data_IF_624384190265
#
_entry.id   IF_624384190265
#
_cell.length_a   1.000
_cell.length_b   1.000
_cell.length_c   1.000
_cell.angle_alpha   90.00
_cell.angle_beta   90.00
_cell.angle_gamma   90.00
#
_symmetry.space_group_name_H-M   'P 1'
#
loop_
_entity.id
_entity.type
_entity.pdbx_description
1 polymer ?
#
# COMPACT_ATOMS: atom_id res chain seq x y z
N UNK A 1 2.92 -7.54 -35.63
CA UNK A 1 2.60 -8.35 -35.17
C UNK A 1 1.65 -7.97 -34.21
N UNK A 2 0.69 -8.80 -34.33
CA UNK A 2 -0.55 -8.95 -33.74
C UNK A 2 -0.88 -9.20 -32.49
N UNK A 3 -0.98 -8.48 -31.51
CA UNK A 3 -1.28 -8.49 -29.56
C UNK A 3 -2.91 -9.37 -29.64
N UNK A 4 -2.73 -10.57 -29.62
CA UNK A 4 -3.84 -11.29 -29.24
C UNK A 4 -4.72 -10.79 -28.42
N UNK A 5 -6.31 -10.71 -28.53
CA UNK A 5 -7.54 -9.61 -27.69
C UNK A 5 -8.40 -10.84 -26.65
N UNK A 6 -7.57 -11.67 -26.20
CA UNK A 6 -8.33 -12.99 -25.63
C UNK A 6 -6.87 -13.40 -24.34
N UNK A 7 -6.36 -12.29 -23.02
CA UNK A 7 -6.37 -12.93 -22.00
C UNK A 7 -7.38 -12.23 -21.12
N UNK A 8 -8.38 -13.16 -20.82
CA UNK A 8 -8.83 -12.97 -19.65
C UNK A 8 -8.04 -13.67 -18.45
N UNK A 9 -7.78 -12.47 -17.74
CA UNK A 9 -6.40 -12.36 -16.41
C UNK A 9 -7.16 -13.37 -15.41
N UNK A 10 -6.49 -14.47 -15.24
CA UNK A 10 -7.30 -15.17 -13.86
C UNK A 10 -6.73 -14.07 -12.77
N UNK A 11 -7.58 -13.27 -12.73
CA UNK A 11 -7.39 -12.17 -11.44
C UNK A 11 -7.20 -13.04 -10.13
N UNK A 12 -5.57 -13.42 -9.80
CA UNK A 12 -5.46 -13.77 -8.53
C UNK A 12 -5.27 -12.51 -7.49
N UNK A 13 -6.68 -11.87 -7.30
CA UNK A 13 -6.77 -10.32 -6.32
C UNK A 13 -6.65 -11.48 -4.89
N UNK A 14 -5.03 -11.32 -4.36
CA UNK A 14 -5.13 -11.37 -3.02
C UNK A 14 -5.22 -10.26 -2.21
N UNK A 15 -6.66 -10.46 -1.66
CA UNK A 15 -6.77 -8.97 -0.65
C UNK A 15 -6.19 -9.86 0.79
N UNK A 16 -5.55 -9.10 1.18
CA UNK A 16 -5.17 -9.89 2.47
C UNK A 16 -5.06 -8.39 3.38
N UNK A 17 -6.19 -9.20 3.93
CA UNK A 17 -7.25 -8.46 6.04
C UNK A 17 -6.14 -9.06 7.31
N UNK A 18 -5.04 -8.71 7.10
CA UNK A 18 -4.20 -9.32 8.15
C UNK A 18 -5.08 -8.55 9.77
N UNK A 19 -5.85 -9.22 9.96
CA UNK A 19 -5.63 -9.20 11.78
C UNK A 19 -5.19 -9.53 12.86
N UNK A 20 -4.25 -8.81 12.94
CA UNK A 20 -3.45 -9.21 14.50
C UNK A 20 -4.20 -8.88 15.67
N UNK A 21 -4.69 -9.25 15.93
CA UNK A 21 -4.96 -9.17 17.59
C UNK A 21 -4.42 -9.76 18.64
N UNK A 22 -3.44 -8.92 19.28
CA UNK A 22 -2.29 -9.35 20.29
C UNK A 22 -0.90 -9.49 19.83
N UNK A 23 -0.28 -9.16 19.55
CA UNK A 23 1.11 -9.75 19.37
C UNK A 23 1.61 -9.46 20.98
N UNK A 24 1.26 -10.21 21.97
CA UNK A 24 1.97 -10.51 23.05
C UNK A 24 3.49 -10.78 22.76
N UNK A 25 4.21 -9.80 23.01
CA UNK A 25 6.07 -9.18 22.57
C UNK A 25 6.16 -10.41 23.72
N UNK A 26 7.62 -11.33 23.06
CA UNK A 26 8.04 -11.91 24.11
C UNK A 26 9.59 -11.82 23.62
N UNK A 27 10.13 -10.43 23.54
CA UNK A 27 11.67 -10.85 23.32
C UNK A 27 11.98 -10.58 24.56
N UNK A 28 12.40 -11.67 25.33
CA UNK A 28 13.67 -11.32 26.63
C UNK A 28 14.60 -10.59 26.26
N UNK A 29 14.52 -9.53 27.37
CA UNK A 29 15.58 -8.55 27.25
C UNK A 29 15.31 -6.78 27.86
N UNK A 30 15.66 -7.42 29.28
CA UNK A 30 15.26 -5.91 30.20
C UNK A 30 16.14 -5.12 30.30
N UNK A 31 15.56 -3.80 29.13
CA UNK A 31 15.88 -2.46 29.62
C UNK A 31 14.46 -1.67 29.51
N UNK A 32 14.02 -0.92 29.83
CA UNK A 32 12.98 -0.63 30.34
C UNK A 32 12.37 0.55 28.87
N UNK A 33 11.47 0.24 28.65
CA UNK A 33 10.73 1.17 27.42
C UNK A 33 9.68 1.12 28.06
N UNK A 34 9.18 2.33 28.07
CA UNK A 34 7.46 2.72 28.12
C UNK A 34 6.61 2.20 27.65
N UNK A 35 5.68 1.35 28.17
CA UNK A 35 4.89 0.34 27.15
C UNK A 35 4.37 0.90 25.78
N UNK A 36 4.78 0.65 24.92
CA UNK A 36 4.31 1.01 23.51
C UNK A 36 2.67 0.94 23.72
N UNK A 37 1.98 2.19 23.47
CA UNK A 37 0.80 2.27 23.34
C UNK A 37 0.32 0.82 22.27
N UNK A 38 -0.66 -0.16 22.47
CA UNK A 38 -1.01 -1.36 21.74
C UNK A 38 -1.60 -0.63 20.68
N UNK A 39 -0.68 -0.78 19.23
CA UNK A 39 -1.64 -1.01 17.88
C UNK A 39 -2.87 -0.93 17.62
N UNK A 40 -3.55 0.71 17.13
CA UNK A 40 -4.50 0.54 17.04
C UNK A 40 -5.63 -0.15 16.27
N UNK A 41 -6.71 -0.99 16.97
CA UNK A 41 -7.51 -2.27 16.05
C UNK A 41 -7.65 -1.47 14.65
N UNK A 42 -8.29 -2.33 13.47
CA UNK A 42 -8.67 -2.52 12.09
C UNK A 42 -9.81 -1.59 12.36
N UNK A 43 -10.66 -1.74 13.38
CA UNK A 43 -11.86 -0.89 13.63
C UNK A 43 -11.64 0.43 13.82
N UNK A 44 -10.77 1.01 14.90
CA UNK A 44 -10.57 2.05 15.23
C UNK A 44 -10.05 3.18 13.63
N UNK A 45 -8.82 2.30 12.85
CA UNK A 45 -8.33 2.80 11.90
C UNK A 45 -9.51 3.16 10.93
N UNK A 46 -10.47 2.35 10.51
CA UNK A 46 -11.29 2.46 9.14
C UNK A 46 -12.34 3.57 9.69
N UNK A 47 -13.19 3.57 11.12
CA UNK A 47 -13.49 5.01 11.55
C UNK A 47 -12.85 6.00 11.67
N UNK A 48 -11.81 5.86 12.19
CA UNK A 48 -10.89 7.24 11.80
C UNK A 48 -10.69 7.53 10.38
N UNK A 49 -10.76 6.77 9.89
CA UNK A 49 -10.62 7.40 8.50
C UNK A 49 -12.25 7.54 7.25
N UNK A 50 -13.25 6.82 8.18
CA UNK A 50 -14.21 7.28 7.78
C UNK A 50 -14.43 8.95 8.26
N UNK A 51 -14.36 9.48 9.44
CA UNK A 51 -14.24 10.53 9.87
C UNK A 51 -13.42 11.42 8.96
N UNK A 52 -12.10 11.25 8.96
CA UNK A 52 -11.45 12.52 8.02
C UNK A 52 -11.73 12.86 6.82
N UNK A 53 -12.56 12.58 6.35
CA UNK A 53 -13.39 12.79 4.52
C UNK A 53 -12.25 13.33 3.90
N UNK A 54 -10.85 12.51 4.22
CA UNK A 54 -9.62 12.93 3.26
C UNK A 54 -8.93 11.82 3.13
N UNK A 55 -8.18 11.52 1.92
CA UNK A 55 -7.01 10.38 2.04
C UNK A 55 -5.80 10.99 1.12
N UNK A 56 -5.11 10.98 1.25
CA UNK A 56 -3.58 11.02 0.38
C UNK A 56 -3.54 9.67 0.04
N UNK A 57 -3.13 9.99 -1.17
CA UNK A 57 -2.97 9.25 -2.46
C UNK A 57 -1.66 9.30 -2.84
N UNK A 58 -0.24 8.66 -2.54
CA UNK A 58 0.77 8.63 -2.98
C UNK A 58 1.12 7.46 -3.99
N UNK A 59 1.39 7.90 -5.12
CA UNK A 59 1.86 6.83 -6.46
C UNK A 59 3.33 6.81 -6.33
N UNK A 60 4.07 5.49 -7.16
CA UNK A 60 5.42 5.78 -7.12
C UNK A 60 5.53 6.52 -8.39
N UNK A 61 6.82 6.93 -8.28
CA UNK A 61 7.72 7.90 -9.30
C UNK A 61 9.23 7.71 -9.17
N UNK A 62 9.46 7.09 -8.42
CA UNK A 62 11.14 6.82 -8.58
C UNK A 62 11.35 5.90 -9.65
N UNK A 63 10.63 5.53 -10.50
CA UNK A 63 10.67 5.14 -11.82
C UNK A 63 10.23 5.57 -13.00
N UNK A 64 10.87 6.78 -13.73
CA UNK A 64 10.32 7.41 -14.47
C UNK A 64 9.49 6.76 -15.76
N UNK A 65 9.90 5.78 -16.17
CA UNK A 65 9.07 4.93 -16.98
C UNK A 65 7.45 4.79 -16.61
N UNK A 66 7.24 4.73 -15.41
CA UNK A 66 5.68 4.57 -14.96
C UNK A 66 5.55 5.71 -14.13
N UNK A 67 6.13 7.25 -13.62
CA UNK A 67 5.63 7.98 -12.52
C UNK A 67 3.97 8.61 -13.79
N UNK A 68 4.43 8.98 -14.82
CA UNK A 68 3.41 9.58 -15.52
C UNK A 68 1.95 8.67 -15.67
N UNK A 69 2.16 7.09 -16.18
CA UNK A 69 0.94 6.65 -15.84
C UNK A 69 0.21 6.46 -14.48
N UNK A 70 1.30 6.08 -13.24
CA UNK A 70 0.57 6.32 -12.37
C UNK A 70 0.11 7.92 -11.73
N UNK A 71 0.59 8.94 -12.06
CA UNK A 71 0.01 10.24 -12.16
C UNK A 71 -1.49 9.98 -12.47
N UNK A 72 -1.46 9.54 -13.75
CA UNK A 72 -2.96 9.41 -14.40
C UNK A 72 -3.94 8.61 -13.42
N UNK A 73 -3.49 7.02 -13.25
CA UNK A 73 -4.35 6.86 -12.31
C UNK A 73 -4.65 7.24 -11.02
N UNK A 74 -3.73 8.00 -10.17
CA UNK A 74 -4.15 8.63 -9.00
C UNK A 74 -5.12 9.93 -9.48
N UNK A 75 -4.80 11.41 -10.72
CA UNK A 75 -5.96 11.47 -11.05
C UNK A 75 -7.48 11.15 -11.25
N UNK A 76 -7.56 10.10 -12.23
CA UNK A 76 -8.81 9.95 -12.67
C UNK A 76 -9.42 9.70 -11.22
N UNK A 77 -8.31 8.49 -10.04
CA UNK A 77 -9.01 8.27 -8.76
C UNK A 77 -9.64 9.55 -7.86
N UNK A 78 -9.17 10.48 -8.17
CA UNK A 78 -9.36 12.01 -7.39
C UNK A 78 -10.77 12.53 -7.76
N UNK A 79 -10.82 11.97 -9.40
CA UNK A 79 -11.43 13.02 -10.50
C UNK A 79 -13.16 12.14 -10.10
N UNK A 80 -13.03 10.33 -9.59
CA UNK A 80 -13.98 9.75 -9.33
C UNK A 80 -14.62 9.84 -7.86
N UNK A 81 -13.80 10.46 -6.87
CA UNK A 81 -14.48 10.81 -5.35
C UNK A 81 -15.30 11.40 -4.87
N UNK A 82 -16.57 10.87 -5.17
CA UNK A 82 -17.54 12.24 -4.60
C UNK A 82 -17.80 12.36 -3.36
N UNK A 83 -17.31 11.58 -2.54
CA UNK A 83 -17.89 11.63 -1.02
C UNK A 83 -16.39 12.37 -0.01
N UNK A 84 -15.30 12.58 -0.51
CA UNK A 84 -13.48 12.14 0.02
C UNK A 84 -12.85 13.19 -0.80
N UNK A 85 -12.17 13.77 -0.27
CA UNK A 85 -10.88 14.51 -1.00
C UNK A 85 -10.05 14.24 -1.01
N UNK A 86 -9.68 13.77 -2.16
CA UNK A 86 -8.06 13.01 -2.52
C UNK A 86 -6.88 13.61 -2.84
N UNK A 87 -6.10 13.78 -2.11
CA UNK A 87 -5.10 14.88 -2.32
C UNK A 87 -3.77 13.66 -2.58
N UNK A 88 -3.54 14.11 -3.75
CA UNK A 88 -2.61 13.83 -4.87
C UNK A 88 -0.80 13.50 -4.24
N UNK A 89 0.07 12.86 -4.19
CA UNK A 89 1.20 13.15 -4.44
C UNK A 89 2.30 11.81 -4.66
N UNK A 90 3.43 12.31 -5.62
CA UNK A 90 4.52 11.37 -5.71
C UNK A 90 5.12 11.04 -4.47
N UNK A 91 5.91 9.46 -4.42
CA UNK A 91 6.53 9.38 -3.08
C UNK A 91 7.81 10.02 -3.19
N UNK A 92 8.43 11.10 -3.80
CA UNK A 92 9.48 11.90 -4.36
C UNK A 92 8.90 13.04 -3.72
N UNK A 93 7.49 13.86 -3.56
CA UNK A 93 7.28 15.04 -3.06
C UNK A 93 6.39 15.39 -1.65
N UNK A 94 6.26 13.88 -1.59
CA UNK A 94 5.40 13.74 0.05
C UNK A 94 6.34 13.75 1.03
N UNK A 95 5.76 14.73 1.50
CA UNK A 95 6.45 15.29 3.54
C UNK A 95 5.90 13.85 4.68
N UNK A 96 6.66 14.02 5.44
CA UNK A 96 6.40 13.08 6.76
C UNK A 96 5.10 13.66 7.28
N UNK A 97 5.00 15.17 7.74
CA UNK A 97 3.81 15.87 8.13
C UNK A 97 2.63 15.22 7.33
N UNK A 98 2.58 15.42 5.82
CA UNK A 98 1.53 14.64 5.38
C UNK A 98 1.07 13.39 5.73
N UNK A 99 2.02 12.90 5.94
CA UNK A 99 1.97 10.93 5.94
C UNK A 99 1.63 11.12 7.13
N UNK A 100 1.65 11.34 8.33
CA UNK A 100 1.37 11.99 9.56
C UNK A 100 -0.08 11.99 10.07
N UNK A 101 -0.64 12.89 9.04
CA UNK A 101 -1.54 13.39 8.84
C UNK A 101 -2.89 12.98 8.45
N UNK A 102 -3.01 12.10 7.74
CA UNK A 102 -3.62 11.27 7.06
C UNK A 102 -3.68 10.18 6.55
N UNK A 103 -4.97 9.24 6.64
CA UNK A 103 -4.57 7.82 6.19
C UNK A 103 -4.05 7.91 4.19
N UNK A 104 -3.69 6.86 4.54
CA UNK A 104 -2.53 6.94 3.09
C UNK A 104 -3.07 5.45 2.00
N UNK A 105 -2.79 5.94 1.04
CA UNK A 105 -3.71 4.84 -0.40
C UNK A 105 -1.79 5.07 -1.15
N UNK A 106 -1.10 4.20 -1.19
CA UNK A 106 0.11 3.91 -1.55
C UNK A 106 -0.49 2.81 -2.49
N UNK A 107 0.38 3.54 -3.83
CA UNK A 107 0.27 2.75 -5.23
C UNK A 107 2.01 2.83 -5.37
N UNK A 108 2.01 1.40 -6.43
CA UNK A 108 3.28 0.92 -6.84
C UNK A 108 4.04 -0.16 -6.33
N UNK A 109 4.99 0.07 -7.16
CA UNK A 109 6.14 -1.52 -7.02
C UNK A 109 7.61 -1.66 -5.65
N UNK A 110 7.89 -2.21 -5.66
CA UNK A 110 9.06 -1.96 -4.87
C UNK A 110 10.31 -0.91 -5.10
N UNK A 111 10.23 -1.03 -6.63
CA UNK A 111 11.13 -0.20 -7.84
C UNK A 111 10.74 1.26 -8.02
N UNK A 112 9.32 1.29 -7.70
CA UNK A 112 8.80 2.66 -8.39
C UNK A 112 8.50 3.77 -7.16
N UNK A 113 8.55 2.99 -5.99
CA UNK A 113 7.71 3.54 -4.73
C UNK A 113 8.78 3.59 -3.14
N UNK A 114 9.05 4.90 -3.54
CA UNK A 114 10.24 4.72 -2.42
C UNK A 114 9.44 4.40 -0.60
N UNK A 115 8.31 4.71 -0.36
CA UNK A 115 7.20 4.66 0.51
C UNK A 115 7.58 2.99 0.88
N UNK A 116 7.12 1.99 -0.36
CA UNK A 116 6.83 0.55 0.05
C UNK A 116 8.00 0.13 -0.14
N UNK A 117 9.34 0.75 -0.13
CA UNK A 117 10.93 0.36 -0.26
C UNK A 117 10.87 0.39 1.44
N UNK A 118 11.07 1.19 1.75
CA UNK A 118 11.56 2.14 3.65
C UNK A 118 10.20 1.10 4.24
N UNK A 119 8.88 1.17 3.95
CA UNK A 119 7.82 0.37 5.25
C UNK A 119 8.13 -1.10 4.24
N UNK A 120 8.50 -1.75 3.58
CA UNK A 120 8.60 -3.31 3.26
C UNK A 120 8.63 -4.19 4.77
N UNK A 121 9.14 -3.87 5.63
CA UNK A 121 9.96 -4.73 6.52
C UNK A 121 9.16 -4.81 7.68
N UNK A 122 8.15 -3.35 7.57
CA UNK A 122 6.74 -3.28 8.76
C UNK A 122 5.81 -4.40 8.58
N UNK A 123 5.20 -4.63 7.15
CA UNK A 123 4.37 -5.23 6.80
C UNK A 123 5.11 -7.10 7.33
N UNK A 124 3.67 -7.78 7.94
CA UNK A 124 3.66 -9.27 8.01
C UNK A 124 3.45 -9.98 6.97
N UNK A 125 4.66 -9.43 5.51
CA UNK A 125 4.86 -10.23 4.14
C UNK A 125 6.58 -9.42 3.70
N UNK A 126 7.11 -11.08 3.73
CA UNK A 126 8.13 -10.53 2.77
C UNK A 126 8.45 -10.65 1.48
N UNK A 127 8.51 -8.47 1.50
CA UNK A 127 8.59 -8.01 0.22
C UNK A 127 10.44 -8.68 -0.36
N UNK A 128 10.22 -8.80 -2.03
CA UNK A 128 12.24 -9.08 -2.45
C UNK A 128 11.74 -8.55 -3.59
N UNK A 129 13.06 -8.40 -4.25
CA UNK A 129 13.02 -7.73 -5.60
C UNK A 129 12.34 -8.27 -6.77
N UNK A 130 12.39 -9.26 -5.99
CA UNK A 130 11.15 -11.20 -7.27
C UNK A 130 10.07 -10.70 -7.08
N UNK A 131 9.36 -10.08 -6.18
CA UNK A 131 8.19 -10.77 -5.46
C UNK A 131 7.59 -10.62 -4.25
N UNK A 132 6.56 -11.23 -3.22
CA UNK A 132 6.57 -11.39 -2.29
C UNK A 132 6.66 -12.63 -1.32
N UNK A 133 6.67 -12.67 -0.32
CA UNK A 133 6.04 -14.37 0.46
C UNK A 133 5.22 -13.65 1.24
N UNK A 134 4.18 -14.80 1.24
CA UNK A 134 3.21 -14.72 2.55
C UNK A 134 2.76 -16.06 3.25
N UNK A 135 2.45 -16.30 4.30
CA UNK A 135 2.15 -17.90 4.50
C UNK A 135 3.29 -18.49 3.88
N UNK A 136 4.39 -18.72 3.83
CA UNK A 136 5.72 -19.92 3.31
C UNK A 136 5.38 -20.33 2.12
N UNK A 137 4.91 -19.14 1.05
CA UNK A 137 4.61 -18.97 -0.48
C UNK A 137 5.06 -17.79 -1.17
N UNK A 138 5.58 -18.32 -1.81
CA UNK A 138 6.17 -17.28 -3.00
C UNK A 138 5.50 -16.90 -3.76
N UNK A 139 5.36 -15.31 -4.17
CA UNK A 139 4.61 -14.72 -5.63
C UNK A 139 5.50 -14.31 -6.11
N UNK A 140 5.91 -15.07 -7.11
CA UNK A 140 6.76 -14.20 -8.46
C UNK A 140 6.65 -13.89 -9.90
N UNK A 141 4.65 -14.27 -9.89
CA UNK A 141 4.69 -14.10 -11.29
C UNK A 141 4.04 -12.28 -11.52
N UNK A 142 4.48 -11.70 -12.56
CA UNK A 142 4.74 -10.46 -12.54
C UNK A 142 2.93 -9.74 -12.63
N UNK A 143 2.27 -10.73 -12.67
CA UNK A 143 0.75 -10.48 -12.05
C UNK A 143 0.55 -10.47 -10.82
N UNK A 144 1.36 -10.92 -10.22
CA UNK A 144 0.60 -11.53 -8.31
C UNK A 144 0.89 -9.83 -7.82
N UNK A 145 -0.34 -9.73 -7.00
CA UNK A 145 0.10 -8.45 -5.98
C UNK A 145 -0.99 -8.68 -5.20
N UNK A 146 -0.78 -7.73 -4.23
CA UNK A 146 -1.34 -7.65 -3.06
C UNK A 146 -2.12 -5.95 -2.74
N UNK A 147 -3.43 -6.23 -2.02
CA UNK A 147 -3.99 -4.94 -1.35
C UNK A 147 -3.98 -5.66 0.28
N UNK A 148 -3.41 -4.63 1.20
CA UNK A 148 -3.40 -4.78 2.99
C UNK A 148 -3.91 -3.11 3.20
N UNK A 149 -4.73 -3.36 4.34
CA UNK A 149 -4.82 -2.22 4.93
C UNK A 149 -4.38 -2.02 6.45
N UNK A 150 -2.86 -1.91 6.89
CA UNK A 150 -2.77 -1.61 7.99
C UNK A 150 -2.15 -0.43 8.92
N UNK A 151 -1.91 -0.41 9.91
CA UNK A 151 -1.36 1.19 10.66
C UNK A 151 0.38 1.43 9.92
N UNK A 152 -0.32 2.77 9.96
CA UNK A 152 0.87 3.68 8.94
C UNK A 152 2.12 3.45 10.01
N UNK A 153 3.22 2.76 9.12
CA UNK A 153 4.46 2.81 10.07
C UNK A 153 5.16 4.17 10.20
N UNK A 154 5.00 5.47 9.83
CA UNK A 154 5.38 6.64 10.05
C UNK A 154 4.04 7.10 11.51
N UNK A 155 3.49 7.14 11.35
CA UNK A 155 2.06 7.08 12.64
C UNK A 155 1.07 6.56 12.80
N UNK A 156 1.25 5.55 13.74
CA UNK A 156 0.53 4.26 14.09
C UNK A 156 -1.16 4.64 14.01
N UNK A 157 -1.12 5.94 14.75
CA UNK A 157 -3.10 6.14 14.83
C UNK A 157 -3.91 6.38 13.06
N UNK A 158 -2.95 5.77 12.39
CA UNK A 158 -3.23 6.07 11.13
C UNK A 158 -3.51 5.32 10.07
N UNK A 159 -4.64 4.91 9.08
CA UNK A 159 -4.36 3.67 8.38
C UNK A 159 -3.34 3.96 7.18
N UNK A 160 -2.53 2.65 6.34
CA UNK A 160 -1.98 2.83 5.04
C UNK A 160 -2.62 1.31 4.40
N UNK A 161 -4.03 2.24 3.22
CA UNK A 161 -4.01 1.01 2.06
C UNK A 161 -2.48 0.97 1.03
N UNK A 162 -2.05 -0.05 1.30
CA UNK A 162 -1.04 -0.85 -0.03
C UNK A 162 -1.84 -1.27 -0.81
N UNK A 163 -1.31 -1.01 -2.24
CA UNK A 163 -2.01 -1.75 -3.37
C UNK A 163 -0.18 -2.15 -4.14
N UNK A 164 0.38 -2.98 -4.22
CA UNK A 164 1.44 -3.14 -4.51
C UNK A 164 1.14 -4.88 -5.03
N UNK A 165 2.22 -4.55 -6.66
CA UNK A 165 2.90 -5.38 -7.40
C UNK A 165 3.68 -5.86 -8.05
N UNK A 166 4.06 -7.37 -8.51
CA UNK A 166 5.18 -7.11 -9.06
C UNK A 166 6.14 -6.78 -10.32
N UNK A 167 4.73 -5.99 -10.86
CA UNK A 167 5.11 -5.40 -12.42
C UNK A 167 3.79 -3.96 -12.35
N UNK A 168 4.73 -3.00 -12.35
CA UNK A 168 4.02 -1.61 -12.18
C UNK A 168 3.20 -1.39 -13.78
N UNK A 169 3.41 -2.28 -14.77
CA UNK A 169 2.98 -2.59 -16.05
C UNK A 169 1.40 -3.39 -15.91
N UNK A 170 1.22 -4.24 -15.04
CA UNK A 170 0.52 -4.92 -14.57
C UNK A 170 -0.77 -4.16 -13.41
N UNK A 171 0.20 -3.74 -12.86
CA UNK A 171 -0.89 -3.08 -11.57
C UNK A 171 -1.39 -1.89 -12.41
N UNK A 172 -0.60 -0.93 -13.00
CA UNK A 172 -2.07 0.59 -13.81
C UNK A 172 -2.52 -0.32 -14.58
N UNK A 173 -2.65 -1.60 -15.76
CA UNK A 173 -3.55 -1.88 -16.00
C UNK A 173 -4.42 -2.48 -15.62
N UNK A 174 -4.35 -3.23 -14.30
CA UNK A 174 -5.70 -3.33 -13.34
C UNK A 174 -6.19 -2.52 -12.68
N UNK A 175 -5.49 -1.31 -12.06
CA UNK A 175 -6.21 -0.41 -12.00
C UNK A 175 -7.38 0.66 -12.62
N UNK A 176 -6.71 0.66 -14.01
CA UNK A 176 -7.30 1.08 -15.35
C UNK A 176 -8.60 0.11 -15.76
N UNK A 177 -8.36 -0.71 -15.33
CA UNK A 177 -9.41 -1.78 -15.79
C UNK A 177 -10.66 -1.73 -15.07
N UNK A 178 -11.04 -1.48 -13.68
CA UNK A 178 -11.54 -1.11 -12.75
C UNK A 178 -12.52 0.08 -12.75
#
# INVERSE_FOLDING_TARGET
MAFSKDRRYPLKLLFLLLLLGGFPGSFLGTTGHAASEPWPGRGELLDRFHQERKLLLVYGASDPRWADAYREVADRYRERSRYREIVVRSDLEVGESELAQHTVLLLGSLQSNTLIRRWSGTLPLGLTDSGFRFNDRDYRQPGDFFSLFYPNPGQTGRGVFWVCANSDSFLVAAIKSD
#
